data_IF_555943377720
#
_entry.id   IF_555943377720
#
_cell.length_a   1.000
_cell.length_b   1.000
_cell.length_c   1.000
_cell.angle_alpha   90.00
_cell.angle_beta   90.00
_cell.angle_gamma   90.00
#
_symmetry.space_group_name_H-M   'P 1'
#
loop_
_entity.id
_entity.type
_entity.pdbx_description
1 polymer ?
#
# COMPACT_ATOMS: atom_id res chain seq x y z
N UNK A 1 -13.75 -11.39 6.51
CA UNK A 1 -13.35 -9.70 6.43
C UNK A 1 -12.27 -9.30 5.25
N UNK A 2 -12.07 -8.16 5.02
CA UNK A 2 -11.25 -8.01 4.18
C UNK A 2 -9.53 -7.98 5.41
N UNK A 3 -8.40 -8.29 5.21
CA UNK A 3 -7.34 -7.88 6.24
C UNK A 3 -7.30 -6.88 6.03
N UNK A 4 -6.99 -5.86 7.09
CA UNK A 4 -7.22 -4.30 7.31
C UNK A 4 -5.45 -4.22 8.15
N UNK A 5 -5.02 -3.00 8.00
CA UNK A 5 -3.54 -2.34 8.78
C UNK A 5 -4.13 -0.79 9.15
N UNK A 6 -4.58 -0.48 10.29
CA UNK A 6 -5.00 0.72 10.70
C UNK A 6 -3.49 1.31 11.43
N UNK A 7 -3.59 2.54 9.91
CA UNK A 7 -2.35 3.24 10.90
C UNK A 7 -2.46 4.64 11.61
N UNK A 8 -1.80 5.53 12.52
CA UNK A 8 -1.86 6.48 12.34
C UNK A 8 -2.28 7.45 11.56
N UNK A 9 -2.37 8.70 11.71
CA UNK A 9 -2.75 9.67 10.57
C UNK A 9 -0.93 10.48 10.21
N UNK A 10 -1.23 10.34 9.17
CA UNK A 10 0.56 11.07 8.58
C UNK A 10 0.47 12.49 8.82
N UNK A 11 1.36 13.61 8.50
CA UNK A 11 1.10 14.96 8.90
C UNK A 11 1.05 15.45 7.59
N UNK A 12 0.15 16.27 7.64
CA UNK A 12 0.17 17.26 6.09
C UNK A 12 1.35 17.84 6.15
N UNK A 13 1.53 17.82 4.35
CA UNK A 13 2.26 18.74 3.75
C UNK A 13 4.26 18.18 4.21
N UNK A 14 3.90 17.13 4.50
CA UNK A 14 5.31 16.33 4.61
C UNK A 14 5.16 15.37 3.75
N UNK A 15 7.02 14.88 2.89
CA UNK A 15 6.75 13.65 2.28
C UNK A 15 6.58 12.50 3.17
N UNK A 16 6.09 11.44 2.55
CA UNK A 16 5.42 10.11 3.64
C UNK A 16 6.19 9.18 2.82
N UNK A 17 7.22 8.30 2.89
CA UNK A 17 7.35 7.13 2.36
C UNK A 17 6.71 5.97 2.49
N UNK A 18 5.86 5.46 1.74
CA UNK A 18 4.57 4.45 1.90
C UNK A 18 5.05 3.19 1.56
N UNK A 19 5.53 1.73 2.15
CA UNK A 19 5.52 0.98 1.13
C UNK A 19 4.61 -0.46 1.29
N UNK A 20 4.05 -1.32 0.83
CA UNK A 20 2.83 -1.97 0.87
C UNK A 20 3.50 -3.17 0.59
N UNK A 21 3.63 -4.36 1.17
CA UNK A 21 4.29 -5.78 0.69
C UNK A 21 2.95 -7.06 1.19
N UNK A 22 3.22 -7.67 0.29
CA UNK A 22 2.03 -9.58 0.79
C UNK A 22 3.43 -10.10 0.31
N UNK A 23 3.06 -11.32 1.27
CA UNK A 23 2.96 -12.69 0.84
C UNK A 23 2.51 -13.62 1.65
N UNK A 24 1.76 -14.99 1.30
CA UNK A 24 1.19 -15.83 2.13
C UNK A 24 1.63 -15.91 3.56
N UNK A 25 3.29 -15.61 3.60
CA UNK A 25 3.67 -15.83 5.19
C UNK A 25 2.86 -15.06 5.82
N UNK A 26 3.22 -13.73 5.23
CA UNK A 26 3.42 -12.28 5.91
C UNK A 26 2.11 -11.46 5.97
N UNK A 27 0.99 -12.38 5.19
CA UNK A 27 0.05 -11.36 4.66
C UNK A 27 0.80 -10.07 4.27
N UNK A 28 -0.39 -9.16 5.00
CA UNK A 28 0.14 -7.74 4.29
C UNK A 28 1.02 -7.19 5.65
N UNK A 29 1.99 -6.34 4.78
CA UNK A 29 2.95 -5.71 6.06
C UNK A 29 2.84 -4.03 5.26
N UNK A 30 2.91 -3.34 5.73
CA UNK A 30 2.93 -1.89 5.79
C UNK A 30 4.06 -1.52 6.41
N UNK A 31 4.80 -0.30 5.79
CA UNK A 31 6.10 0.16 6.51
C UNK A 31 5.82 1.82 5.93
N UNK A 32 5.78 2.83 6.98
CA UNK A 32 6.08 4.12 6.89
C UNK A 32 7.62 4.98 7.15
N UNK A 33 8.06 5.53 6.23
CA UNK A 33 9.67 6.34 6.30
C UNK A 33 10.17 5.52 6.60
N UNK A 34 10.02 3.69 5.52
CA UNK A 34 11.34 2.77 5.86
C UNK A 34 11.31 1.93 7.22
N UNK A 35 10.48 2.29 8.02
CA UNK A 35 10.26 1.51 9.23
C UNK A 35 8.96 0.85 9.26
N UNK A 36 9.08 -0.56 9.87
CA UNK A 36 8.03 -1.60 9.94
C UNK A 36 6.88 -1.04 10.71
N UNK A 37 5.49 -0.91 10.49
CA UNK A 37 4.47 -0.52 10.79
C UNK A 37 4.07 -1.62 11.48
N UNK A 38 3.02 -2.34 10.94
CA UNK A 38 2.20 -3.61 11.25
C UNK A 38 1.91 -4.56 10.32
N UNK A 39 1.53 -5.50 10.43
CA UNK A 39 0.77 -6.80 9.84
C UNK A 39 -0.05 -7.48 9.99
N UNK A 40 -0.88 -7.97 8.89
CA UNK A 40 -2.05 -8.97 9.12
C UNK A 40 -1.99 -10.24 9.82
N UNK A 41 -0.46 -10.51 9.37
CA UNK A 41 -0.11 -11.98 10.09
C UNK A 41 -0.73 -12.66 8.07
N UNK A 42 -0.17 -14.56 8.29
CA UNK A 42 -0.89 -15.48 7.06
C UNK A 42 -2.28 -15.19 6.79
N UNK A 43 -1.91 -14.86 5.42
CA UNK A 43 -3.08 -14.52 4.84
C UNK A 43 -3.13 -14.94 3.18
N UNK A 44 -4.31 -15.90 2.75
CA UNK A 44 -4.24 -16.48 1.53
C UNK A 44 -5.59 -15.64 1.19
N UNK A 45 -5.55 -15.10 -0.49
CA UNK A 45 -6.73 -14.70 -1.21
C UNK A 45 -6.79 -16.12 -1.87
N UNK A 46 -8.40 -16.66 -2.02
CA UNK A 46 -9.19 -17.45 -2.88
C UNK A 46 -9.52 -16.75 -4.19
N UNK A 47 -9.44 -17.42 -5.00
CA UNK A 47 -10.15 -16.66 -6.37
C UNK A 47 -9.52 -15.70 -7.04
N UNK A 48 -8.67 -15.51 -7.19
CA UNK A 48 -7.63 -14.31 -7.55
C UNK A 48 -6.73 -15.25 -8.94
N UNK A 49 -7.15 -13.99 -10.15
CA UNK A 49 -6.42 -14.55 -11.50
C UNK A 49 -4.49 -14.52 -11.25
N UNK A 50 -4.19 -13.93 -10.71
CA UNK A 50 -2.87 -13.93 -10.24
C UNK A 50 -2.86 -12.71 -11.37
N UNK A 51 -3.38 -12.21 -11.87
CA UNK A 51 -3.05 -10.68 -12.60
C UNK A 51 -3.70 -10.12 -12.48
N UNK A 52 -2.30 -8.59 -12.69
CA UNK A 52 -2.54 -7.37 -12.74
C UNK A 52 -3.12 -6.95 -13.55
N UNK A 53 -5.23 -6.05 -13.12
CA UNK A 53 -5.77 -6.21 -14.49
C UNK A 53 -5.46 -4.15 -14.90
N UNK A 54 -5.51 -3.59 -13.86
CA UNK A 54 -5.23 -1.93 -14.08
C UNK A 54 -4.34 -1.61 -12.55
N UNK A 55 -3.71 -0.74 -12.82
CA UNK A 55 -3.32 0.13 -11.81
C UNK A 55 -3.93 1.60 -11.41
N UNK A 56 -4.34 1.91 -10.41
CA UNK A 56 -4.80 3.38 -10.30
C UNK A 56 -4.36 4.09 -9.07
N UNK A 57 -3.27 5.21 -9.82
CA UNK A 57 -2.68 5.80 -8.46
C UNK A 57 -3.49 7.44 -8.44
N UNK A 58 -3.54 7.55 -7.43
CA UNK A 58 -4.26 9.11 -7.19
C UNK A 58 -5.74 9.32 -7.51
N UNK A 59 -6.04 8.33 -7.47
CA UNK A 59 -7.59 8.58 -8.02
C UNK A 59 -8.23 6.79 -7.83
N UNK A 60 -9.48 6.63 -7.63
CA UNK A 60 -10.48 5.60 -7.17
C UNK A 60 -11.53 6.11 -7.85
N UNK A 61 -11.87 5.31 -9.49
CA UNK A 61 -13.17 5.72 -10.08
C UNK A 61 -14.27 3.99 -9.46
N UNK A 62 -14.74 4.56 -8.68
CA UNK A 62 -15.63 3.36 -8.07
C UNK A 62 -17.59 3.38 -8.81
N UNK A 63 -17.59 2.91 -9.26
CA UNK A 63 -18.99 2.55 -10.18
C UNK A 63 -20.00 2.07 -8.75
N UNK A 64 -19.25 2.48 -7.61
CA UNK A 64 -20.34 2.30 -6.24
C UNK A 64 -20.97 3.38 -5.56
N UNK A 65 -22.16 3.34 -4.68
CA UNK A 65 -22.80 4.62 -4.21
C UNK A 65 -22.21 4.34 -2.76
N UNK A 66 -21.38 3.84 -2.09
CA UNK A 66 -20.92 4.03 -1.03
C UNK A 66 -19.04 4.14 -0.76
N UNK A 67 -18.76 5.44 -2.07
CA UNK A 67 -17.27 5.71 -1.87
C UNK A 67 -17.31 7.44 -1.50
N UNK A 68 -16.78 7.75 -0.99
CA UNK A 68 -16.11 9.15 -1.31
C UNK A 68 -16.15 9.80 -2.79
N UNK A 69 -17.49 10.52 -2.84
CA UNK A 69 -17.50 10.98 -4.49
C UNK A 69 -16.21 12.03 -4.17
N UNK A 70 -15.62 12.20 -5.21
CA UNK A 70 -14.77 13.24 -5.55
C UNK A 70 -13.06 12.90 -4.57
N UNK A 71 -13.00 11.78 -4.48
CA UNK A 71 -11.82 11.02 -3.52
C UNK A 71 -10.72 10.78 -4.48
N UNK A 72 -10.26 12.07 -5.39
CA UNK A 72 -8.79 12.32 -5.80
C UNK A 72 -8.15 12.89 -4.70
N UNK A 73 -7.05 11.88 -4.71
CA UNK A 73 -5.56 12.17 -3.57
C UNK A 73 -5.38 13.71 -3.84
N UNK A 74 -5.61 14.39 -2.82
CA UNK A 74 -5.10 15.73 -2.69
C UNK A 74 -3.74 16.29 -2.42
N UNK A 75 -2.64 15.63 -2.83
CA UNK A 75 -0.97 15.42 -2.75
C UNK A 75 -0.14 15.77 -4.28
N UNK A 76 0.90 15.60 -3.64
CA UNK A 76 1.53 14.54 -4.73
C UNK A 76 1.92 13.71 -4.42
N UNK A 77 2.23 13.28 -5.77
CA UNK A 77 2.87 11.25 -5.47
C UNK A 77 4.34 11.40 -6.65
N UNK A 78 5.34 10.65 -5.93
CA UNK A 78 6.54 10.55 -7.05
C UNK A 78 7.36 9.48 -6.55
N UNK A 79 8.07 9.15 -7.73
CA UNK A 79 8.67 7.55 -6.83
C UNK A 79 7.83 6.41 -6.70
N UNK A 80 7.16 5.92 -8.03
CA UNK A 80 6.48 5.02 -7.55
C UNK A 80 6.64 3.41 -7.90
N UNK A 81 7.04 2.39 -7.58
CA UNK A 81 7.45 1.09 -7.43
C UNK A 81 6.85 -0.14 -7.43
N UNK A 82 6.58 -0.66 -8.36
CA UNK A 82 5.98 -2.04 -8.07
C UNK A 82 6.60 -3.67 -8.05
N UNK A 83 6.68 -4.20 -7.20
CA UNK A 83 7.70 -5.15 -7.30
C UNK A 83 6.74 -7.10 -7.61
N UNK A 84 7.45 -7.77 -8.73
CA UNK A 84 6.50 -8.75 -8.21
C UNK A 84 6.95 -9.81 -7.25
N UNK A 85 7.11 -9.27 -6.02
CA UNK A 85 7.45 -9.92 -4.96
C UNK A 85 7.77 -9.21 -3.86
N UNK A 86 7.44 -9.70 -2.37
CA UNK A 86 7.78 -9.21 -0.99
C UNK A 86 9.30 -8.71 -1.14
N UNK A 87 9.66 -7.24 -1.13
CA UNK A 87 10.48 -6.74 -0.84
C UNK A 87 11.02 -6.74 0.65
N UNK A 88 12.14 -6.68 0.98
CA UNK A 88 12.62 -6.84 2.34
C UNK A 88 13.07 -5.30 3.17
N UNK A 89 12.54 -5.52 4.43
CA UNK A 89 13.13 -4.31 5.15
C UNK A 89 14.57 -3.45 4.81
N UNK A 90 15.53 -4.12 4.25
CA UNK A 90 16.69 -3.29 4.17
C UNK A 90 16.04 -2.89 2.49
N UNK A 91 15.89 -3.49 1.48
CA UNK A 91 15.17 -2.27 0.05
C UNK A 91 14.27 -1.54 0.58
N UNK A 92 13.13 -1.75 1.61
CA UNK A 92 12.14 -0.68 2.09
C UNK A 92 12.98 0.44 2.25
N UNK A 93 13.78 -0.04 3.38
CA UNK A 93 14.58 1.07 4.03
C UNK A 93 15.39 1.89 3.28
N UNK A 94 15.94 1.51 1.86
CA UNK A 94 17.03 2.36 0.99
C UNK A 94 16.28 2.95 0.40
N UNK A 95 15.01 2.95 -0.32
CA UNK A 95 14.18 3.46 -0.50
C UNK A 95 13.40 4.51 -0.29
N UNK A 96 13.44 4.39 1.00
CA UNK A 96 13.23 5.84 2.33
C UNK A 96 13.50 6.74 2.17
N UNK A 97 14.77 6.77 1.96
CA UNK A 97 15.92 7.30 2.54
C UNK A 97 16.63 7.76 1.08
N UNK A 98 15.65 8.42 -0.21
CA UNK A 98 16.75 8.93 -1.14
C UNK A 98 17.49 9.86 -1.62
#
# INVERSE_FOLDING_TARGET
AWPTIYATPITLNTWTHISWTFSLTNGYRLYINGVYFGTTGYYSYGGTSGAITWIQIGYNFACSSNYITNAGFQGIIDEVYVHNREITEAEISALANP
#
